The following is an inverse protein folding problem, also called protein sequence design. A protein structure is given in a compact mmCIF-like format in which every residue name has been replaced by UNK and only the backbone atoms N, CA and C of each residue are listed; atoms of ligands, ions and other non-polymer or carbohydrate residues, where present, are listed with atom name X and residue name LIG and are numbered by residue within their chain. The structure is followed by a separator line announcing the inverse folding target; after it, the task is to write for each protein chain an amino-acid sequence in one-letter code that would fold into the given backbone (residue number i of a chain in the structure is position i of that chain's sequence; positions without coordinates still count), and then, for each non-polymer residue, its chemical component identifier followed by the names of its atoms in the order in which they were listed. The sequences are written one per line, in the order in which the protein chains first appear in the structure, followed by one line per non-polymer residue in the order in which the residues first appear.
data_IF_473346087225
#
_entry.id   IF_473346087225
#
_cell.length_a   1.000
_cell.length_b   1.000
_cell.length_c   1.000
_cell.angle_alpha   90.00
_cell.angle_beta   90.00
_cell.angle_gamma   90.00
#
_symmetry.space_group_name_H-M   'P 1'
#
loop_
_entity.id
_entity.type
_entity.pdbx_description
1 polymer ?
#
# COMPACT_ATOMS: atom_id res chain seq x y z
N UNK A 1 23.35 26.15 -12.91
CA UNK A 1 21.71 26.28 -12.51
C UNK A 1 21.50 26.92 -13.76
N UNK A 2 20.51 26.32 -14.53
CA UNK A 2 19.76 27.19 -15.34
C UNK A 2 18.29 27.24 -14.57
N UNK A 3 17.48 28.11 -14.84
CA UNK A 3 16.48 28.82 -13.89
C UNK A 3 15.50 27.53 -14.13
N UNK A 4 15.07 26.41 -13.78
CA UNK A 4 14.23 25.59 -14.17
C UNK A 4 12.68 26.67 -14.00
N UNK A 5 12.02 26.91 -15.81
CA UNK A 5 10.91 27.38 -15.78
C UNK A 5 10.13 25.97 -15.35
N UNK A 6 9.21 26.83 -14.11
CA UNK A 6 7.69 26.73 -13.70
C UNK A 6 7.05 26.49 -15.08
N UNK A 7 6.72 25.27 -14.98
CA UNK A 7 5.41 24.89 -16.28
C UNK A 7 4.52 25.50 -16.34
N UNK A 8 3.91 26.49 -17.19
CA UNK A 8 2.91 27.02 -17.62
C UNK A 8 1.96 25.81 -17.57
N UNK A 9 1.15 25.99 -16.73
CA UNK A 9 -0.19 25.30 -16.64
C UNK A 9 -1.60 25.93 -17.31
N UNK A 10 -2.02 25.39 -18.32
CA UNK A 10 -2.80 25.71 -19.24
C UNK A 10 -4.14 25.41 -18.48
N UNK A 11 -5.38 25.58 -17.97
CA UNK A 11 -6.81 25.09 -17.52
C UNK A 11 -7.50 24.49 -18.75
N UNK A 12 -7.98 23.18 -18.79
CA UNK A 12 -8.36 23.06 -19.72
C UNK A 12 -9.95 23.37 -20.15
N UNK A 13 -10.74 23.57 -20.87
CA UNK A 13 -11.82 24.40 -21.19
C UNK A 13 -13.02 22.56 -20.56
N UNK A 14 -13.26 22.32 -19.44
CA UNK A 14 -13.60 20.87 -19.12
C UNK A 14 -15.16 21.19 -19.16
N UNK A 15 -16.22 20.47 -20.02
CA UNK A 15 -17.36 20.28 -19.60
C UNK A 15 -17.84 18.91 -18.10
N UNK A 16 -16.55 18.84 -17.37
CA UNK A 16 -16.38 18.21 -16.24
C UNK A 16 -15.67 18.93 -15.10
N UNK A 17 -17.07 19.35 -14.48
CA UNK A 17 -15.71 20.33 -13.56
C UNK A 17 -16.39 19.91 -11.59
N UNK A 18 -17.39 20.16 -11.72
CA UNK A 18 -17.79 18.88 -10.72
C UNK A 18 -19.71 18.83 -10.92
N UNK A 19 -19.61 17.47 -10.00
CA UNK A 19 -21.07 17.46 -9.89
C UNK A 19 -21.32 16.57 -8.66
N UNK A 20 -22.53 16.63 -8.44
CA UNK A 20 -22.81 15.76 -7.29
C UNK A 20 -23.54 14.50 -7.70
N UNK A 21 -23.31 13.40 -6.74
CA UNK A 21 -23.96 12.28 -7.11
C UNK A 21 -25.32 12.32 -7.06
N UNK A 22 -26.05 10.85 -7.83
CA UNK A 22 -27.64 11.06 -8.47
C UNK A 22 -28.41 11.14 -6.85
N UNK A 23 -27.48 10.44 -5.78
CA UNK A 23 -28.49 9.84 -4.42
C UNK A 23 -28.24 11.56 -3.80
N UNK A 24 -27.17 12.12 -4.34
CA UNK A 24 -27.29 13.86 -3.77
C UNK A 24 -25.76 13.64 -1.97
N UNK A 25 -25.43 12.08 -2.27
CA UNK A 25 -24.83 12.44 -1.06
C UNK A 25 -22.72 12.09 -1.14
N UNK A 26 -22.59 12.64 -2.22
CA UNK A 26 -20.95 12.45 -3.02
C UNK A 26 -20.45 13.44 -3.89
N UNK A 27 -20.26 14.42 -3.86
CA UNK A 27 -18.95 15.17 -4.68
C UNK A 27 -18.37 15.17 -5.41
N UNK A 28 -18.41 15.32 -6.58
CA UNK A 28 -16.98 14.57 -7.81
C UNK A 28 -16.59 15.93 -8.20
N UNK A 29 -14.96 15.89 -8.17
CA UNK A 29 -14.60 17.30 -8.56
C UNK A 29 -13.28 16.50 -9.62
N UNK A 30 -13.77 17.20 -10.76
CA UNK A 30 -12.69 16.84 -11.85
C UNK A 30 -11.92 18.39 -12.34
N UNK A 31 -10.66 18.20 -12.46
CA UNK A 31 -9.90 18.47 -12.98
C UNK A 31 -8.56 18.26 -14.43
N UNK A 32 -8.50 19.31 -15.14
CA UNK A 32 -7.74 18.86 -15.70
C UNK A 32 -6.89 20.02 -16.79
N UNK A 33 -5.62 19.99 -16.91
CA UNK A 33 -4.61 20.75 -17.01
C UNK A 33 -3.94 20.08 -18.50
N UNK A 34 -2.89 21.16 -19.16
CA UNK A 34 -2.00 21.07 -20.04
C UNK A 34 -0.93 21.89 -19.85
N UNK A 35 0.53 21.08 -20.73
CA UNK A 35 1.18 21.91 -20.66
C UNK A 35 2.26 21.54 -21.37
N UNK A 36 3.06 22.06 -21.67
CA UNK A 36 4.53 22.30 -22.96
C UNK A 36 4.65 20.87 -23.40
N UNK A 37 5.02 19.56 -22.14
CA UNK A 37 5.29 18.22 -22.02
C UNK A 37 3.77 17.35 -22.08
N UNK A 38 3.08 18.03 -21.48
CA UNK A 38 2.17 16.91 -20.72
C UNK A 38 0.69 17.32 -21.57
N UNK A 39 0.31 16.06 -22.25
CA UNK A 39 -1.16 15.79 -22.82
C UNK A 39 -2.14 16.92 -21.87
N UNK A 40 -2.56 15.95 -21.24
CA UNK A 40 -3.44 15.33 -19.80
C UNK A 40 -2.97 14.84 -18.71
N UNK A 41 -2.67 16.23 -17.78
CA UNK A 41 -2.91 16.42 -16.68
C UNK A 41 -4.52 16.74 -15.71
N UNK A 42 -5.27 15.07 -15.56
CA UNK A 42 -6.05 14.95 -14.84
C UNK A 42 -6.11 14.41 -13.08
N UNK A 43 -7.18 15.40 -12.27
CA UNK A 43 -7.39 14.46 -11.27
C UNK A 43 -9.20 14.49 -11.13
N UNK A 44 -9.65 13.23 -10.62
CA UNK A 44 -10.92 13.11 -10.51
C UNK A 44 -11.12 12.68 -8.31
N UNK A 45 -11.31 13.75 -8.04
CA UNK A 45 -11.64 13.62 -6.79
C UNK A 45 -12.88 13.07 -6.72
N UNK A 46 -13.78 12.08 -5.57
CA UNK A 46 -14.66 11.79 -5.05
C UNK A 46 -14.68 12.05 -2.93
N UNK A 47 -15.63 12.35 -3.05
CA UNK A 47 -15.84 13.22 -1.63
C UNK A 47 -17.05 12.89 -0.99
N UNK A 48 -17.36 11.21 -0.35
CA UNK A 48 -18.56 10.94 0.31
C UNK A 48 -18.48 11.34 2.03
N UNK A 49 -19.59 10.81 3.17
CA UNK A 49 -19.18 10.96 4.34
C UNK A 49 -17.78 9.23 4.30
N UNK A 50 -18.29 8.38 3.42
CA UNK A 50 -17.74 6.70 4.05
C UNK A 50 -16.35 6.73 3.06
N UNK A 51 -16.53 7.54 1.88
CA UNK A 51 -15.62 6.86 0.87
C UNK A 51 -14.82 8.25 0.41
N UNK A 52 -13.08 8.45 -0.11
CA UNK A 52 -12.64 9.15 -1.06
C UNK A 52 -12.00 8.76 -1.75
N UNK A 53 -12.00 9.08 -3.21
CA UNK A 53 -11.07 8.48 -4.25
C UNK A 53 -10.29 9.58 -4.71
N UNK A 54 -9.49 9.33 -4.79
CA UNK A 54 -7.95 9.95 -5.64
C UNK A 54 -7.93 9.17 -6.62
N UNK A 55 -8.07 9.60 -8.45
CA UNK A 55 -7.16 9.25 -9.58
C UNK A 55 -6.68 10.46 -9.98
N UNK A 56 -5.54 10.45 -9.97
CA UNK A 56 -4.49 11.26 -10.32
C UNK A 56 -3.47 10.80 -11.42
N UNK A 57 -3.03 11.10 -12.75
CA UNK A 57 -2.15 11.19 -13.50
C UNK A 57 -2.26 11.54 -14.81
N UNK A 58 -0.93 11.55 -15.08
CA UNK A 58 -0.14 12.77 -16.23
C UNK A 58 0.00 11.81 -17.57
N UNK A 59 -0.51 12.31 -18.30
CA UNK A 59 -0.22 11.83 -19.66
C UNK A 59 0.82 12.89 -20.36
N UNK A 60 1.96 12.24 -20.67
CA UNK A 60 2.59 13.26 -21.32
C UNK A 60 2.16 13.90 -22.98
N UNK A 61 2.78 14.42 -23.97
CA UNK A 61 2.61 14.66 -25.07
C UNK A 61 2.98 13.57 -25.83
N UNK A 62 2.60 12.73 -27.21
CA UNK A 62 3.27 11.98 -27.77
C UNK A 62 5.04 12.07 -28.03
N UNK A 63 5.50 13.76 -28.22
CA UNK A 63 6.67 13.64 -28.58
C UNK A 63 7.73 13.19 -27.54
N UNK A 64 7.27 13.41 -25.96
CA UNK A 64 7.99 13.15 -24.81
C UNK A 64 7.99 11.90 -24.72
N UNK A 65 8.68 11.03 -24.58
CA UNK A 65 8.39 9.33 -23.83
C UNK A 65 8.55 9.50 -22.57
N UNK A 66 7.72 9.89 -21.89
CA UNK A 66 8.15 9.94 -20.41
C UNK A 66 7.13 8.87 -20.11
N UNK A 67 7.04 7.87 -18.56
CA UNK A 67 6.78 7.53 -18.17
C UNK A 67 4.91 8.00 -17.58
N UNK A 68 4.24 7.54 -17.85
CA UNK A 68 2.57 8.26 -17.17
C UNK A 68 3.32 7.89 -15.62
N UNK A 69 2.66 9.01 -15.41
CA UNK A 69 2.49 8.98 -13.41
C UNK A 69 0.95 8.72 -13.41
N UNK A 70 0.84 7.56 -12.31
CA UNK A 70 -0.49 7.42 -11.86
C UNK A 70 -0.11 7.23 -10.05
N UNK A 71 -1.39 7.90 -9.57
CA UNK A 71 -1.84 7.86 -8.57
C UNK A 71 -2.84 7.89 -8.16
N UNK A 72 -3.92 6.16 -7.74
CA UNK A 72 -5.07 6.05 -7.62
C UNK A 72 -4.96 5.43 -5.88
N UNK A 73 -5.61 6.41 -5.11
CA UNK A 73 -5.94 6.40 -3.89
C UNK A 73 -7.43 6.07 -3.90
N UNK A 74 -7.48 5.06 -2.99
CA UNK A 74 -8.96 4.66 -2.65
C UNK A 74 -9.08 4.84 -1.48
N UNK A 75 -9.48 5.49 -0.67
CA UNK A 75 -9.90 5.46 0.86
C UNK A 75 -11.44 5.53 1.33
N UNK A 76 -11.74 4.30 2.38
CA UNK A 76 -12.88 4.16 3.15
C UNK A 76 -12.65 4.69 4.62
N UNK A 77 -14.09 4.78 5.15
CA UNK A 77 -13.66 4.50 6.47
C UNK A 77 -13.04 3.45 7.21
N UNK A 78 -12.80 2.24 6.14
CA UNK A 78 -12.53 0.80 6.25
C UNK A 78 -11.62 0.42 5.75
N UNK A 79 -11.34 0.98 4.99
CA UNK A 79 -10.10 0.45 3.37
C UNK A 79 -9.36 1.22 3.17
N UNK A 80 -7.88 1.49 2.86
CA UNK A 80 -7.31 2.26 1.96
C UNK A 80 -6.30 1.33 1.04
N UNK A 81 -6.29 1.37 -0.06
CA UNK A 81 -6.06 0.66 -1.52
C UNK A 81 -5.06 2.18 -2.26
N UNK A 82 -3.74 1.61 -2.29
CA UNK A 82 -2.42 3.12 -2.78
C UNK A 82 -2.39 2.15 -3.62
N UNK A 83 -2.51 2.36 -4.62
CA UNK A 83 -1.23 2.31 -6.19
C UNK A 83 -0.36 3.51 -6.67
N UNK A 84 0.76 3.56 -6.30
CA UNK A 84 1.57 4.88 -6.64
C UNK A 84 2.70 4.39 -8.21
N UNK A 85 2.88 4.78 -9.22
CA UNK A 85 3.69 4.41 -9.72
C UNK A 85 3.47 5.43 -11.12
N UNK A 86 4.87 4.67 -11.68
CA UNK A 86 5.33 5.22 -13.09
C UNK A 86 5.49 4.41 -14.24
N UNK A 87 4.12 4.59 -14.67
CA UNK A 87 3.56 2.83 -15.59
C UNK A 87 4.83 3.69 -16.84
N UNK A 88 5.32 2.33 -17.13
CA UNK A 88 6.20 2.92 -18.05
C UNK A 88 5.51 2.61 -19.71
N UNK A 89 6.14 3.79 -20.66
CA UNK A 89 5.18 3.97 -22.12
C UNK A 89 5.40 2.71 -23.21
N UNK A 90 6.42 1.88 -22.81
CA UNK A 90 7.42 1.14 -23.63
C UNK A 90 7.62 -0.59 -22.70
N UNK A 91 7.81 -1.37 -23.10
CA UNK A 91 8.18 -2.72 -22.52
C UNK A 91 9.34 -2.32 -22.09
N UNK A 92 9.34 -3.02 -20.71
CA UNK A 92 11.19 -2.53 -19.86
C UNK A 92 11.68 -3.99 -19.56
N UNK A 93 10.69 -4.92 -20.14
CA UNK A 93 11.13 -6.14 -20.47
C UNK A 93 12.80 -6.38 -21.46
N UNK A 94 11.89 -6.42 -22.76
CA UNK A 94 12.50 -6.22 -23.70
C UNK A 94 13.25 -4.82 -24.53
N UNK A 95 12.87 -3.42 -24.20
CA UNK A 95 13.17 -1.84 -24.52
C UNK A 95 14.43 -1.75 -23.44
N UNK A 96 15.53 -2.70 -23.04
CA UNK A 96 16.59 -2.15 -22.33
C UNK A 96 16.77 -0.37 -22.00
N UNK A 97 16.92 0.35 -23.44
CA UNK A 97 16.84 1.12 -23.60
C UNK A 97 16.37 2.46 -22.73
N UNK A 98 14.83 2.18 -23.33
CA UNK A 98 13.74 2.42 -22.37
C UNK A 98 14.06 2.63 -20.35
N UNK A 99 14.34 1.49 -20.40
CA UNK A 99 14.25 0.80 -18.98
C UNK A 99 15.55 1.81 -18.35
N UNK A 100 16.56 1.61 -19.28
CA UNK A 100 17.91 2.78 -18.58
C UNK A 100 17.57 4.05 -18.46
N UNK A 101 17.06 4.43 -19.37
CA UNK A 101 17.07 6.00 -19.82
C UNK A 101 16.00 6.35 -19.00
N UNK A 102 14.74 6.09 -17.93
CA UNK A 102 13.66 6.34 -17.01
C UNK A 102 13.93 5.57 -15.75
N UNK A 103 13.87 4.21 -15.72
CA UNK A 103 14.42 3.37 -14.27
C UNK A 103 15.69 3.22 -13.75
N UNK A 104 16.27 3.51 -14.47
CA UNK A 104 17.74 3.01 -14.12
C UNK A 104 17.85 3.62 -12.63
N UNK A 105 17.71 5.21 -12.57
CA UNK A 105 17.44 6.20 -11.12
C UNK A 105 16.99 5.81 -10.17
N UNK A 106 15.48 5.04 -10.93
CA UNK A 106 14.44 4.60 -9.32
C UNK A 106 14.73 3.55 -8.99
N UNK A 107 15.96 2.08 -9.65
CA UNK A 107 15.92 1.28 -9.30
C UNK A 107 17.23 1.31 -8.12
N UNK A 108 18.30 2.16 -7.78
CA UNK A 108 18.70 2.48 -6.78
C UNK A 108 18.03 2.83 -5.30
N UNK A 109 16.92 3.50 -5.52
CA UNK A 109 15.71 3.60 -4.24
C UNK A 109 15.42 2.63 -3.88
N UNK A 110 15.26 1.52 -4.62
CA UNK A 110 14.41 0.12 -4.21
C UNK A 110 15.73 -0.84 -3.77
N UNK A 111 17.00 -0.88 -3.80
CA UNK A 111 18.32 -1.08 -4.11
C UNK A 111 18.60 -0.59 -2.60
N UNK A 112 18.76 0.86 -1.96
CA UNK A 112 18.79 1.16 -1.28
C UNK A 112 17.98 0.37 -0.29
N UNK A 113 17.07 0.16 -0.47
CA UNK A 113 15.84 -0.11 0.72
C UNK A 113 16.60 -1.80 1.13
N UNK A 114 16.93 -2.65 0.09
CA UNK A 114 17.84 -3.96 0.12
C UNK A 114 19.21 -3.84 0.53
N UNK A 115 19.70 -2.94 0.19
CA UNK A 115 21.01 -2.82 1.08
C UNK A 115 21.27 -2.72 2.37
N UNK A 116 20.01 -1.22 2.84
CA UNK A 116 20.42 -1.28 4.16
C UNK A 116 19.51 -2.34 5.28
N UNK A 117 19.07 -3.58 4.42
CA UNK A 117 18.50 -4.46 5.32
C UNK A 117 19.32 -5.76 5.39
N UNK A 118 20.57 -5.68 4.12
CA UNK A 118 21.39 -6.20 4.10
C UNK A 118 22.75 -6.22 5.07
N UNK A 119 22.60 -4.29 5.46
CA UNK A 119 23.71 -4.27 6.40
C UNK A 119 23.04 -4.58 7.52
N UNK A 120 21.76 -4.36 7.94
CA UNK A 120 21.34 -5.01 9.25
C UNK A 120 21.62 -6.52 9.45
N UNK A 121 21.33 -7.17 8.67
CA UNK A 121 21.69 -8.58 8.44
C UNK A 121 23.57 -9.08 8.91
N UNK A 122 24.02 -8.05 8.31
CA UNK A 122 25.73 -8.53 8.42
C UNK A 122 26.20 -8.03 9.98
N UNK A 123 25.35 -6.95 10.39
CA UNK A 123 25.39 -6.58 11.76
C UNK A 123 24.33 -7.30 13.20
N UNK A 124 23.94 -8.06 12.16
CA UNK A 124 23.20 -9.17 13.51
C UNK A 124 23.99 -10.26 14.20
N UNK A 125 24.35 -10.42 15.26
CA UNK A 125 25.42 -10.95 15.77
C UNK A 125 24.49 -12.77 16.22
N UNK A 126 24.63 -13.36 16.39
CA UNK A 126 23.86 -14.53 16.64
C UNK A 126 23.49 -15.06 17.46
N UNK A 127 22.39 -14.82 18.64
CA UNK A 127 21.45 -15.07 19.83
C UNK A 127 22.24 -16.14 20.05
N UNK A 128 22.90 -16.28 21.62
CA UNK A 128 22.86 -17.65 21.78
C UNK A 128 22.13 -18.35 23.37
N UNK A 129 21.53 -17.05 23.77
CA UNK A 129 20.78 -17.32 24.69
C UNK A 129 19.19 -17.77 24.64
N UNK A 130 19.13 -19.22 25.12
CA UNK A 130 18.03 -19.86 24.59
C UNK A 130 16.45 -19.32 24.83
N UNK A 131 16.78 -18.77 25.85
CA UNK A 131 15.18 -17.61 26.84
C UNK A 131 15.16 -16.36 25.38
N UNK A 132 15.87 -15.71 24.98
CA UNK A 132 15.62 -15.11 23.90
C UNK A 132 15.74 -15.41 22.70
N UNK A 133 16.14 -16.63 21.69
CA UNK A 133 15.67 -17.58 21.18
C UNK A 133 14.26 -17.39 20.60
N UNK A 134 14.43 -17.98 22.04
CA UNK A 134 12.73 -18.80 22.31
C UNK A 134 11.57 -16.91 21.91
N UNK A 135 11.74 -16.53 22.70
CA UNK A 135 11.08 -15.02 22.55
C UNK A 135 11.12 -14.53 21.27
N UNK A 136 12.06 -14.40 20.30
CA UNK A 136 12.52 -14.21 19.02
C UNK A 136 11.22 -15.70 17.91
N UNK A 137 11.23 -16.41 18.46
CA UNK A 137 10.88 -17.62 17.75
C UNK A 137 9.31 -17.23 17.79
N UNK A 138 8.40 -17.11 19.29
CA UNK A 138 7.33 -16.80 19.40
C UNK A 138 6.62 -15.31 18.65
N UNK A 139 7.87 -14.54 18.69
CA UNK A 139 7.37 -13.29 18.22
C UNK A 139 7.29 -13.55 16.36
N UNK A 140 7.87 -14.11 15.76
CA UNK A 140 7.66 -14.94 14.21
C UNK A 140 6.42 -15.41 14.33
N UNK A 141 6.52 -16.40 14.95
CA UNK A 141 4.85 -17.66 14.94
C UNK A 141 3.76 -16.50 15.12
N UNK A 142 3.62 -15.63 16.12
CA UNK A 142 2.52 -14.93 16.58
C UNK A 142 2.53 -13.42 15.05
N UNK A 143 3.88 -13.04 14.16
CA UNK A 143 3.38 -12.76 13.49
C UNK A 143 2.82 -13.46 12.34
N UNK A 144 3.28 -14.58 11.58
CA UNK A 144 2.49 -15.28 10.89
C UNK A 144 1.21 -15.89 10.97
N UNK A 145 1.05 -16.34 12.53
CA UNK A 145 0.13 -16.69 12.49
C UNK A 145 -1.05 -15.27 12.60
N UNK A 146 -0.91 -14.13 12.89
CA UNK A 146 -2.06 -12.85 12.59
C UNK A 146 -1.96 -12.63 11.03
N UNK A 147 -0.91 -12.79 9.70
CA UNK A 147 -1.05 -12.55 8.71
C UNK A 147 -1.97 -13.71 8.11
N UNK A 148 -1.63 -15.02 8.08
CA UNK A 148 -2.56 -16.21 7.43
C UNK A 148 -3.77 -16.13 8.37
N UNK A 149 -4.37 -15.57 9.28
CA UNK A 149 -5.91 -15.06 9.43
C UNK A 149 -6.08 -14.10 9.31
N UNK A 150 -5.54 -12.73 9.01
CA UNK A 150 -6.26 -11.71 8.54
C UNK A 150 -5.19 -10.85 8.00
N UNK A 151 -4.60 -11.28 6.91
CA UNK A 151 -4.15 -10.60 5.79
C UNK A 151 -5.31 -10.27 5.21
N UNK A 152 -5.24 -9.06 3.77
CA UNK A 152 -6.33 -8.41 3.48
C UNK A 152 -6.55 -9.15 1.54
N UNK A 153 -5.18 -10.14 1.11
CA UNK A 153 -5.73 -10.32 0.08
C UNK A 153 -5.61 -11.87 -0.15
N UNK A 154 -6.55 -12.76 1.28
CA UNK A 154 -6.87 -13.61 1.19
C UNK A 154 -8.24 -14.15 0.45
N UNK A 155 -8.64 -13.21 0.50
CA UNK A 155 -10.32 -12.80 -0.29
C UNK A 155 -10.33 -12.99 -1.74
N UNK A 156 -9.05 -12.67 -2.12
CA UNK A 156 -8.60 -11.98 -3.35
C UNK A 156 -8.22 -13.62 -4.04
N UNK A 157 -7.13 -14.31 -3.38
CA UNK A 157 -6.61 -15.34 -3.58
C UNK A 157 -7.76 -16.79 -3.50
N UNK A 158 -8.70 -16.85 -3.04
CA UNK A 158 -10.11 -17.68 -3.33
C UNK A 158 -10.88 -17.27 -3.70
N UNK A 159 -11.04 -16.00 -4.61
CA UNK A 159 -11.40 -16.40 -5.61
C UNK A 159 -11.13 -16.49 -6.95
N UNK A 160 -9.50 -16.49 -7.18
CA UNK A 160 -8.35 -16.88 -8.48
C UNK A 160 -8.49 -18.08 -7.91
N UNK A 161 -8.08 -18.94 -7.40
CA UNK A 161 -7.60 -19.76 -7.31
C UNK A 161 -8.49 -21.09 -6.66
N UNK A 162 -9.48 -20.92 -5.68
CA UNK A 162 -10.48 -21.40 -5.27
C UNK A 162 -9.90 -21.48 -3.39
N UNK A 163 -10.79 -22.09 -2.77
CA UNK A 163 -10.76 -21.89 -1.02
C UNK A 163 -9.41 -22.60 -0.72
N UNK A 164 -9.62 -24.64 -1.14
CA UNK A 164 -8.33 -25.42 -1.08
C UNK A 164 -7.17 -24.68 -0.98
N UNK A 165 -7.18 -24.18 -2.58
CA UNK A 165 -5.45 -23.99 -3.03
C UNK A 165 -5.36 -22.20 -2.63
N UNK A 166 -6.10 -21.93 -2.05
CA UNK A 166 -5.96 -20.64 -1.66
C UNK A 166 -5.36 -20.82 0.01
N UNK A 167 -5.89 -21.70 0.74
CA UNK A 167 -5.79 -21.88 2.17
C UNK A 167 -4.32 -22.90 1.98
N UNK A 168 -3.99 -23.83 1.21
CA UNK A 168 -2.67 -24.31 0.85
C UNK A 168 -1.60 -23.29 0.68
N UNK A 169 -1.71 -22.06 -0.15
CA UNK A 169 -0.85 -21.52 -0.78
C UNK A 169 -0.41 -20.76 0.58
N UNK A 170 -1.78 -20.44 1.29
CA UNK A 170 -1.54 -19.07 2.55
C UNK A 170 -0.42 -20.07 3.50
N UNK A 171 -0.93 -21.13 4.07
CA UNK A 171 -0.40 -21.87 5.19
C UNK A 171 1.15 -22.62 4.69
N UNK A 172 1.30 -22.99 3.49
CA UNK A 172 2.85 -23.71 3.38
C UNK A 172 3.20 -23.02 2.58
N UNK A 173 3.13 -21.93 1.91
CA UNK A 173 4.24 -20.86 0.95
C UNK A 173 3.81 -19.59 1.64
N UNK A 174 2.49 -19.05 1.45
CA UNK A 174 2.78 -17.76 2.18
C UNK A 174 3.49 -17.36 3.54
N UNK A 175 2.91 -17.71 4.44
CA UNK A 175 3.00 -17.87 5.75
C UNK A 175 3.73 -19.37 6.70
N UNK A 176 4.11 -19.92 5.75
CA UNK A 176 5.20 -21.00 5.74
C UNK A 176 5.98 -21.49 7.17
N UNK A 177 5.78 -21.98 8.61
CA UNK A 177 6.27 -21.70 9.44
C UNK A 177 4.98 -21.45 10.78
N UNK A 178 3.82 -21.34 10.11
CA UNK A 178 3.23 -21.20 11.51
C UNK A 178 2.58 -22.72 11.98
N UNK A 179 3.00 -24.05 11.59
CA UNK A 179 2.76 -25.32 12.30
C UNK A 179 4.12 -25.95 12.76
N UNK A 180 5.52 -25.00 12.66
CA UNK A 180 6.47 -25.52 12.52
C UNK A 180 7.08 -24.69 13.81
N UNK A 181 7.10 -22.84 14.18
CA UNK A 181 7.37 -22.35 15.02
C UNK A 181 7.09 -22.52 16.56
N UNK A 182 5.32 -22.47 16.52
CA UNK A 182 4.73 -22.89 17.66
C UNK A 182 3.78 -23.66 17.75
N UNK A 183 2.76 -23.50 18.45
CA UNK A 183 1.85 -24.11 19.03
C UNK A 183 0.47 -23.48 19.25
N UNK A 184 0.75 -22.16 19.71
CA UNK A 184 -0.48 -21.18 19.81
C UNK A 184 -0.98 -20.81 18.99
N UNK A 185 -2.43 -21.10 19.20
CA UNK A 185 -3.75 -20.52 18.09
C UNK A 185 -3.47 -19.00 17.79
N UNK A 186 -4.49 -18.55 17.19
CA UNK A 186 -4.31 -17.21 16.84
C UNK A 186 -5.48 -16.23 18.33
N UNK A 187 -6.36 -16.84 18.62
CA UNK A 187 -6.88 -16.86 20.04
C UNK A 187 -6.31 -16.54 21.21
N UNK A 188 -4.64 -17.78 20.95
CA UNK A 188 -3.87 -17.71 22.37
C UNK A 188 -3.13 -16.05 22.22
N UNK A 189 -2.76 -15.78 20.80
CA UNK A 189 -2.24 -14.62 20.68
C UNK A 189 -2.88 -13.31 20.89
N UNK A 190 -4.39 -13.29 20.17
CA UNK A 190 -5.15 -11.98 20.07
C UNK A 190 -6.30 -12.42 20.84
N UNK A 191 -6.44 -12.94 21.89
CA UNK A 191 -7.67 -13.33 23.11
C UNK A 191 -8.81 -11.82 22.46
N UNK A 192 -8.68 -11.06 22.53
CA UNK A 192 -9.43 -9.98 22.50
C UNK A 192 -10.32 -9.95 20.66
N UNK A 193 -9.96 -11.02 20.27
CA UNK A 193 -11.03 -11.43 19.07
C UNK A 193 -11.81 -12.86 19.02
N UNK A 194 -11.92 -13.78 20.35
CA UNK A 194 -12.64 -14.13 20.88
C UNK A 194 -14.10 -14.00 21.48
N UNK A 195 -14.85 -14.63 20.39
CA UNK A 195 -16.51 -14.34 20.44
C UNK A 195 -17.39 -15.39 21.36
N UNK A 196 -18.03 -14.63 21.72
CA UNK A 196 -18.98 -15.55 23.29
C UNK A 196 -18.76 -17.33 22.82
N UNK A 197 -18.93 -17.86 22.06
CA UNK A 197 -19.41 -19.04 20.90
C UNK A 197 -17.57 -19.51 20.87
N UNK A 198 -16.68 -19.04 21.39
CA UNK A 198 -15.21 -19.33 21.11
C UNK A 198 -15.08 -19.51 19.95
N UNK A 199 -14.99 -19.04 19.00
CA UNK A 199 -15.04 -18.66 17.53
C UNK A 199 -13.99 -17.82 17.44
N UNK A 200 -13.61 -17.51 16.39
CA UNK A 200 -12.63 -16.19 15.74
C UNK A 200 -13.39 -15.40 15.33
N UNK A 201 -14.00 -14.03 15.51
CA UNK A 201 -14.32 -13.13 15.27
C UNK A 201 -13.57 -12.55 13.81
N UNK A 202 -14.73 -12.53 13.09
CA UNK A 202 -14.64 -12.29 11.51
C UNK A 202 -14.43 -11.10 11.00
N UNK A 203 -13.94 -9.93 11.82
CA UNK A 203 -13.69 -8.76 11.68
C UNK A 203 -12.04 -8.15 11.29
N UNK A 204 -11.95 -7.97 10.93
CA UNK A 204 -10.46 -7.43 10.62
C UNK A 204 -9.37 -7.04 11.88
N UNK A 205 -10.27 -5.82 12.20
CA UNK A 205 -9.82 -5.16 13.38
C UNK A 205 -10.68 -4.74 14.18
N UNK A 206 -10.61 -5.60 15.86
CA UNK A 206 -11.33 -5.25 16.50
C UNK A 206 -11.79 -3.37 17.32
N UNK A 207 -10.56 -3.19 17.06
CA UNK A 207 -10.67 -1.50 17.77
C UNK A 207 -10.73 -0.64 16.23
N UNK A 208 -11.54 -1.25 15.37
CA UNK A 208 -11.54 -0.44 14.25
C UNK A 208 -10.21 0.23 13.84
N UNK A 209 -10.69 0.95 12.65
CA UNK A 209 -9.18 1.64 11.87
C UNK A 209 -9.29 2.72 12.68
N UNK A 210 -7.65 3.08 13.11
CA UNK A 210 -7.18 4.58 13.58
C UNK A 210 -6.14 5.11 12.73
N UNK A 211 -5.72 6.29 13.10
CA UNK A 211 -4.44 7.16 12.94
C UNK A 211 -4.74 7.23 11.60
N UNK A 212 -5.57 8.65 10.98
CA UNK A 212 -5.97 9.25 9.73
C UNK A 212 -4.80 9.86 9.22
N UNK A 213 -3.79 10.90 9.81
CA UNK A 213 -2.81 11.26 9.44
C UNK A 213 -1.48 10.11 10.22
N UNK A 214 -0.16 10.47 9.06
CA UNK A 214 0.86 9.81 9.30
C UNK A 214 0.94 9.91 10.96
N UNK A 215 1.51 8.71 12.01
CA UNK A 215 1.35 9.04 13.38
C UNK A 215 3.08 9.29 13.68
N UNK A 216 4.09 9.47 12.67
CA UNK A 216 5.25 9.67 13.02
C UNK A 216 5.72 11.04 12.09
N UNK A 217 6.48 11.85 13.39
CA UNK A 217 6.88 13.22 12.93
C UNK A 217 7.91 12.83 11.82
N UNK A 218 8.86 14.40 11.22
CA UNK A 218 9.89 14.28 10.34
C UNK A 218 11.16 13.49 11.15
N UNK A 219 11.43 13.11 11.96
CA UNK A 219 12.48 12.55 13.37
C UNK A 219 12.22 11.24 13.22
N UNK A 220 10.98 10.92 12.86
CA UNK A 220 10.26 9.52 13.07
C UNK A 220 10.28 9.23 14.44
N UNK A 221 9.91 9.93 15.41
CA UNK A 221 9.11 10.07 16.64
C UNK A 221 7.81 10.07 16.51
N UNK A 222 6.62 8.94 17.43
CA UNK A 222 5.61 8.52 16.89
C UNK A 222 4.70 10.03 17.75
N UNK A 223 3.52 10.49 17.01
CA UNK A 223 2.94 11.55 17.57
C UNK A 223 1.81 10.56 17.85
N UNK A 224 1.33 10.30 19.44
CA UNK A 224 0.21 9.81 20.31
C UNK A 224 -1.27 11.00 20.13
N UNK A 225 -1.05 11.15 18.89
CA UNK A 225 -2.92 12.21 19.02
C UNK A 225 -3.93 11.51 19.23
N UNK A 226 -4.25 10.13 19.46
CA UNK A 226 -5.50 9.25 18.83
C UNK A 226 -6.07 8.63 20.13
N UNK A 227 -5.59 9.04 21.55
CA UNK A 227 -6.35 8.20 22.60
C UNK A 227 -6.91 9.18 23.59
N UNK A 228 -6.33 10.62 23.29
CA UNK A 228 -7.45 11.49 24.22
C UNK A 228 -9.06 11.33 23.88
N UNK A 229 -9.43 10.88 23.60
CA UNK A 229 -11.48 10.79 24.22
C UNK A 229 -12.32 9.90 24.78
#
# INVERSE_FOLDING_TARGET
MKPNATPIWHLLPCRYNSRISMDGKSEIEMLSFEATKVRLLRSLCIESQTMQVLDFAVFPEPEFDMPIFCANFFSSANTNIVVLDLNPLHDVISQRDYKEKYYKGLIPLGLKYAEAWLELMDQAVVETNASKIMCNREAQHRYLTWRAEKDPGHGLLKKLIGETQAKDLLVNFLFNGIDELGSKSFLDYFPEYCCEDGTINQSRSIIGKSFESRPWDGKGEFISNSFEN
#
